data_IF_372930877216
#
_entry.id   IF_372930877216
#
_cell.length_a   1.000
_cell.length_b   1.000
_cell.length_c   1.000
_cell.angle_alpha   90.00
_cell.angle_beta   90.00
_cell.angle_gamma   90.00
#
_symmetry.space_group_name_H-M   'P 1'
#
loop_
_entity.id
_entity.type
_entity.pdbx_description
1 polymer ?
#
# COMPACT_ATOMS: atom_id res chain seq x y z
N UNK A 1 9.41 -10.90 0.68
CA UNK A 1 8.70 -11.25 1.92
C UNK A 1 8.89 -10.42 2.41
N UNK A 2 8.46 -10.19 4.33
CA UNK A 2 8.58 -9.32 4.69
C UNK A 2 10.12 -9.61 6.09
N UNK A 3 10.61 -8.98 6.80
CA UNK A 3 11.28 -9.27 7.64
C UNK A 3 10.88 -9.40 9.30
N UNK A 4 9.47 -8.84 9.15
CA UNK A 4 8.65 -8.94 10.43
C UNK A 4 7.22 -9.95 10.07
N UNK A 5 7.39 -10.36 11.27
CA UNK A 5 6.20 -10.94 11.42
C UNK A 5 4.85 -10.79 10.82
N UNK A 6 3.84 -10.79 10.31
CA UNK A 6 2.49 -10.62 10.03
C UNK A 6 1.05 -11.10 10.80
N UNK A 7 0.41 -9.94 11.10
CA UNK A 7 -0.30 -9.96 11.99
C UNK A 7 -1.64 -10.89 11.34
N UNK A 8 -2.47 -11.66 12.38
CA UNK A 8 -3.34 -12.66 11.53
C UNK A 8 -4.61 -11.90 11.36
N UNK A 9 -5.69 -12.01 10.65
CA UNK A 9 -6.63 -11.11 10.12
C UNK A 9 -7.62 -11.06 11.08
N UNK A 10 -7.98 -11.71 11.85
CA UNK A 10 -9.16 -12.13 13.21
C UNK A 10 -8.24 -11.08 14.06
N UNK A 11 -7.40 -10.75 14.50
CA UNK A 11 -6.76 -9.16 15.14
C UNK A 11 -6.60 -8.34 14.37
N UNK A 12 -6.54 -7.92 13.48
CA UNK A 12 -7.12 -6.12 12.81
C UNK A 12 -8.40 -5.95 12.96
N UNK A 13 -8.73 -4.57 13.76
CA UNK A 13 -10.37 -4.40 14.28
C UNK A 13 -10.63 -3.95 12.49
N UNK A 14 -11.91 -4.29 12.94
CA UNK A 14 -12.88 -4.47 11.53
C UNK A 14 -12.81 -2.55 10.89
N UNK A 15 -12.83 -1.80 11.52
CA UNK A 15 -12.48 -0.33 11.27
C UNK A 15 -11.23 -0.21 10.21
N UNK A 16 -10.06 -1.02 10.55
CA UNK A 16 -8.68 -0.81 9.99
C UNK A 16 -8.63 -2.11 8.72
N UNK A 17 -9.80 -2.44 8.42
CA UNK A 17 -9.40 -3.81 7.40
C UNK A 17 -9.77 -3.17 5.99
N UNK A 18 -8.84 -3.16 5.33
CA UNK A 18 -9.07 -2.93 4.05
C UNK A 18 -9.10 -3.99 2.88
N UNK A 19 -9.93 -3.83 1.49
CA UNK A 19 -10.48 -5.03 0.45
C UNK A 19 -8.74 -4.75 -0.37
N UNK A 20 -8.03 -5.19 0.00
CA UNK A 20 -6.09 -5.55 -0.46
C UNK A 20 -5.55 -6.54 0.10
N UNK A 21 -5.00 -7.39 -0.30
CA UNK A 21 -4.35 -8.53 0.58
C UNK A 21 -2.94 -8.50 -0.10
N UNK A 22 -2.49 -7.67 -0.74
CA UNK A 22 -1.06 -7.84 -0.87
C UNK A 22 -0.06 -7.88 0.42
N UNK A 23 0.86 -8.36 -0.21
CA UNK A 23 2.28 -8.53 1.09
C UNK A 23 2.28 -6.80 1.45
N UNK A 24 2.32 -6.09 0.53
CA UNK A 24 3.01 -4.81 0.99
C UNK A 24 1.67 -3.80 2.09
N UNK A 25 0.43 -4.36 1.83
CA UNK A 25 -0.37 -3.73 2.70
C UNK A 25 -0.39 -4.61 4.50
N UNK A 26 -0.16 -5.98 3.76
CA UNK A 26 -0.14 -7.35 4.95
C UNK A 26 0.99 -6.96 6.11
N UNK A 27 2.10 -6.04 5.58
CA UNK A 27 3.16 -5.97 6.35
C UNK A 27 3.13 -4.56 7.27
N UNK A 28 2.09 -3.62 6.91
CA UNK A 28 1.44 -2.77 7.67
C UNK A 28 0.34 -2.97 8.48
N UNK A 29 0.05 -4.57 8.94
CA UNK A 29 -0.58 -4.90 9.82
C UNK A 29 -0.55 -5.16 11.25
N UNK A 30 0.85 -4.75 11.51
CA UNK A 30 1.20 -4.24 12.74
C UNK A 30 0.96 -3.33 13.19
N UNK A 31 0.57 -2.54 12.71
CA UNK A 31 -0.34 -1.17 13.07
C UNK A 31 -1.40 -0.56 11.74
N UNK A 32 -2.72 -1.55 12.36
CA UNK A 32 -4.01 -1.44 11.28
C UNK A 32 -4.32 -0.04 10.73
N UNK A 33 -4.26 1.14 11.94
CA UNK A 33 -4.68 1.98 11.59
C UNK A 33 -3.94 2.89 10.63
N UNK A 34 -2.57 2.43 10.34
CA UNK A 34 -1.65 2.83 9.42
C UNK A 34 -1.74 2.29 8.33
N UNK A 35 -1.78 1.11 8.29
CA UNK A 35 -2.39 -0.08 7.56
C UNK A 35 -3.85 0.72 6.21
N UNK A 36 -4.84 1.44 7.37
CA UNK A 36 -6.18 1.58 6.54
C UNK A 36 -5.24 2.96 6.27
N UNK A 37 -4.69 4.02 6.90
CA UNK A 37 -4.53 5.28 6.12
C UNK A 37 -3.60 5.54 5.03
N UNK A 38 -2.59 4.48 5.02
CA UNK A 38 -1.78 4.05 3.76
C UNK A 38 -2.03 3.12 2.83
N UNK A 39 -3.30 2.56 2.68
CA UNK A 39 -4.28 1.86 1.13
C UNK A 39 -5.00 3.57 1.18
N UNK A 40 -6.12 4.30 1.76
CA UNK A 40 -6.69 5.25 1.55
C UNK A 40 -5.81 6.34 0.70
N UNK A 41 -4.64 6.39 1.37
CA UNK A 41 -3.58 7.77 0.27
C UNK A 41 -3.13 7.29 -0.75
N UNK A 42 -2.48 5.48 -0.91
CA UNK A 42 -2.73 4.95 -2.26
C UNK A 42 -3.66 5.20 -3.45
N UNK A 43 -5.04 5.09 -2.38
CA UNK A 43 -5.89 4.57 -3.47
C UNK A 43 -6.86 5.91 -4.17
N UNK A 44 -6.50 7.00 -3.60
CA UNK A 44 -6.53 8.39 -3.20
C UNK A 44 -5.40 8.89 -4.69
N UNK A 45 -4.40 8.99 -4.49
CA UNK A 45 -3.22 9.02 -4.99
C UNK A 45 -3.01 8.24 -6.64
N UNK A 46 -3.34 6.51 -6.56
CA UNK A 46 -3.05 6.30 -7.96
C UNK A 46 -4.56 6.20 -8.79
N UNK A 47 -5.23 6.12 -8.15
CA UNK A 47 -6.62 5.37 -8.68
C UNK A 47 -7.80 6.34 -8.89
N UNK A 48 -7.89 7.43 -7.97
CA UNK A 48 -8.77 8.57 -7.87
C UNK A 48 -8.77 9.83 -9.43
N UNK A 49 -9.60 10.17 -9.89
CA UNK A 49 -9.45 11.28 -11.02
C UNK A 49 -8.78 12.33 -10.68
N UNK A 50 -7.27 12.78 -11.55
CA UNK A 50 -6.63 13.88 -11.49
C UNK A 50 -5.97 14.40 -12.97
N UNK A 51 -5.07 15.18 -12.42
CA UNK A 51 -4.68 15.78 -13.89
C UNK A 51 -3.27 14.99 -14.77
N UNK A 52 -2.99 13.99 -13.62
CA UNK A 52 -1.91 12.62 -14.30
C UNK A 52 -3.34 11.60 -14.61
N UNK A 53 -3.17 11.11 -15.58
CA UNK A 53 -3.57 9.78 -15.70
C UNK A 53 -2.80 8.58 -14.83
N UNK A 54 -3.44 7.49 -14.84
CA UNK A 54 -3.07 6.34 -14.37
C UNK A 54 -1.71 5.58 -14.87
N UNK A 55 -1.59 5.72 -16.14
CA UNK A 55 -0.20 5.09 -16.74
C UNK A 55 0.90 6.41 -16.39
N UNK A 56 0.71 7.68 -16.06
CA UNK A 56 1.72 8.74 -16.04
C UNK A 56 2.00 8.31 -14.38
N UNK A 57 0.97 8.26 -13.50
CA UNK A 57 1.60 7.99 -12.25
C UNK A 57 2.19 6.73 -11.82
N UNK A 58 2.13 5.76 -12.69
CA UNK A 58 3.06 4.24 -12.67
C UNK A 58 4.16 4.58 -13.03
N UNK A 59 4.39 5.20 -14.52
CA UNK A 59 5.58 5.96 -14.99
C UNK A 59 6.53 6.22 -13.58
N UNK A 60 6.14 7.48 -12.61
CA UNK A 60 6.95 7.88 -11.66
C UNK A 60 6.83 6.95 -10.71
N UNK A 61 6.18 5.84 -10.45
CA UNK A 61 6.55 5.02 -9.65
C UNK A 61 6.89 4.14 -9.82
N UNK A 62 7.41 3.76 -11.23
CA UNK A 62 8.70 2.57 -11.61
C UNK A 62 9.92 3.33 -11.80
N UNK A 63 9.92 4.40 -11.96
CA UNK A 63 11.02 5.41 -12.02
C UNK A 63 11.77 5.88 -10.86
N UNK A 64 11.49 5.77 -9.66
CA UNK A 64 11.14 5.88 -7.92
C UNK A 64 11.99 4.73 -7.65
N UNK A 65 11.05 3.78 -7.54
CA UNK A 65 11.79 2.13 -7.39
C UNK A 65 12.92 1.84 -8.26
N UNK A 66 13.21 1.79 -9.40
CA UNK A 66 14.23 1.88 -10.32
C UNK A 66 15.52 2.85 -9.86
N UNK A 67 15.14 3.96 -9.19
CA UNK A 67 16.00 4.88 -8.97
C UNK A 67 17.00 4.23 -7.34
N UNK A 68 15.49 3.78 -6.01
CA UNK A 68 15.90 3.55 -5.05
C UNK A 68 16.32 2.23 -4.71
N UNK A 69 16.76 1.45 -6.21
CA UNK A 69 16.98 -0.39 -6.13
C UNK A 69 15.56 -0.99 -5.20
N UNK A 70 14.54 -0.45 -5.19
CA UNK A 70 13.59 -0.90 -4.40
C UNK A 70 12.80 -2.16 -5.10
N UNK A 71 13.21 -3.44 -4.90
CA UNK A 71 12.52 -4.51 -5.71
C UNK A 71 11.72 -5.29 -5.55
N UNK A 72 10.70 -4.74 -4.57
CA UNK A 72 9.29 -5.28 -3.94
C UNK A 72 8.25 -5.64 -4.98
#
# INVERSE_FOLDING_TARGET
>A
MASIPLVPDDRIPPDDRVPDDDHIIRVHSVHPRVMRLHYDLYVELMRRPGPLTRLQREMVAVVVSATNGCHY
#
